data_IF_388851840357
#
_entry.id   IF_388851840357
#
_cell.length_a   1.000
_cell.length_b   1.000
_cell.length_c   1.000
_cell.angle_alpha   90.00
_cell.angle_beta   90.00
_cell.angle_gamma   90.00
#
_symmetry.space_group_name_H-M   'P 1'
#
loop_
_entity.id
_entity.type
_entity.pdbx_description
1 polymer ?
#
# COMPACT_ATOMS: atom_id res chain seq x y z
N UNK A 1 -9.41 20.67 23.31
CA UNK A 1 -10.23 19.63 23.21
C UNK A 1 -9.62 18.12 23.92
N UNK A 2 -8.57 18.00 23.48
CA UNK A 2 -7.71 16.76 23.38
C UNK A 2 -6.31 17.05 24.40
N UNK A 3 -5.94 17.91 24.72
CA UNK A 3 -4.91 18.01 25.50
C UNK A 3 -5.43 18.15 27.09
N UNK A 4 -6.60 17.94 27.28
CA UNK A 4 -7.03 18.50 28.13
C UNK A 4 -7.38 16.66 29.14
N UNK A 5 -7.27 15.11 27.95
CA UNK A 5 -7.23 13.84 28.26
C UNK A 5 -6.15 13.26 28.45
N UNK A 6 -4.91 13.91 28.88
CA UNK A 6 -3.57 13.44 29.81
C UNK A 6 -2.98 12.41 28.26
N UNK A 7 -3.43 12.81 27.23
CA UNK A 7 -2.74 12.34 25.55
C UNK A 7 -1.56 12.35 25.04
N UNK A 8 -0.53 12.12 25.04
CA UNK A 8 0.70 12.40 24.50
C UNK A 8 1.18 11.51 23.33
N UNK A 9 0.77 12.76 22.60
CA UNK A 9 1.24 12.59 20.77
C UNK A 9 1.94 11.94 20.62
N UNK A 10 2.87 12.28 21.06
CA UNK A 10 4.52 11.91 21.01
C UNK A 10 4.49 10.29 20.86
N UNK A 11 3.93 9.74 21.86
CA UNK A 11 3.90 8.15 22.68
C UNK A 11 2.90 7.83 21.66
N UNK A 12 1.95 8.32 21.00
CA UNK A 12 0.90 7.64 20.54
C UNK A 12 1.74 7.44 19.12
N UNK A 13 2.48 8.50 18.37
CA UNK A 13 3.24 8.28 17.18
C UNK A 13 4.33 7.58 17.11
N UNK A 14 5.10 7.61 17.99
CA UNK A 14 6.15 6.28 18.81
C UNK A 14 6.03 5.21 18.93
N UNK A 15 4.50 4.93 19.40
CA UNK A 15 4.06 3.39 19.32
C UNK A 15 3.02 2.75 17.76
N UNK A 16 3.46 3.76 16.86
CA UNK A 16 2.79 3.25 15.55
C UNK A 16 3.63 2.37 14.48
N UNK A 17 3.48 1.17 14.28
CA UNK A 17 4.55 -0.12 13.64
C UNK A 17 4.46 0.55 12.65
N UNK A 18 3.95 1.58 11.73
CA UNK A 18 4.11 1.97 10.55
C UNK A 18 5.41 3.37 10.69
N UNK A 19 6.12 3.34 9.66
CA UNK A 19 7.44 4.35 9.69
C UNK A 19 6.74 5.72 9.36
N UNK A 20 6.80 6.74 10.10
CA UNK A 20 6.54 7.41 10.48
C UNK A 20 7.79 8.84 9.93
N UNK A 21 7.43 9.70 9.13
CA UNK A 21 8.15 10.69 9.12
C UNK A 21 7.75 12.41 8.30
N UNK A 22 8.12 13.26 9.24
CA UNK A 22 7.42 14.46 8.84
C UNK A 22 8.31 15.79 8.75
N UNK A 23 8.34 16.19 7.49
CA UNK A 23 9.21 17.66 7.29
C UNK A 23 8.28 18.99 7.20
N UNK A 24 9.16 19.78 7.27
CA UNK A 24 8.59 21.12 6.97
C UNK A 24 8.01 21.66 5.61
N UNK A 25 7.27 22.58 5.65
CA UNK A 25 7.06 23.07 4.01
C UNK A 25 8.25 23.23 2.81
N UNK A 26 9.39 22.96 3.43
CA UNK A 26 10.48 22.73 2.69
C UNK A 26 11.16 22.14 2.40
N UNK A 27 10.46 20.83 3.33
CA UNK A 27 11.15 19.49 2.97
C UNK A 27 12.37 19.21 4.02
N UNK A 28 12.40 19.96 5.18
CA UNK A 28 13.41 19.92 6.18
C UNK A 28 12.69 18.71 7.19
N UNK A 29 13.31 17.57 7.61
CA UNK A 29 12.97 16.49 8.50
C UNK A 29 13.02 17.11 9.84
N UNK A 30 11.58 17.14 10.35
CA UNK A 30 11.33 17.89 11.80
C UNK A 30 11.11 16.46 12.64
N UNK A 31 11.14 14.86 11.95
CA UNK A 31 10.42 13.98 13.05
C UNK A 31 11.11 12.85 12.40
N UNK A 32 10.61 11.76 12.96
CA UNK A 32 10.92 10.30 12.57
C UNK A 32 10.18 9.24 14.05
N UNK A 33 9.35 8.53 13.66
CA UNK A 33 9.03 7.61 14.83
C UNK A 33 10.26 6.38 15.09
N UNK A 34 10.28 6.19 16.04
CA UNK A 34 11.17 4.55 16.11
C UNK A 34 10.85 3.25 15.07
N UNK A 35 9.86 3.68 15.07
CA UNK A 35 9.33 2.31 13.67
C UNK A 35 9.64 2.64 12.24
N UNK A 36 10.62 3.85 12.43
CA UNK A 36 11.01 4.22 10.93
C UNK A 36 12.24 3.37 10.65
N UNK A 37 13.26 3.50 12.17
CA UNK A 37 14.60 2.77 12.38
C UNK A 37 14.36 1.68 12.50
N UNK A 38 13.53 1.01 13.12
CA UNK A 38 13.52 -0.25 12.76
C UNK A 38 13.16 -1.24 11.29
N UNK A 39 12.04 -0.61 10.45
CA UNK A 39 11.63 -1.04 9.13
C UNK A 39 12.71 -0.68 8.04
N UNK A 40 13.43 0.45 8.17
CA UNK A 40 14.83 1.02 6.97
C UNK A 40 16.23 0.87 7.46
N UNK A 41 16.60 0.47 8.69
CA UNK A 41 17.63 0.40 9.22
C UNK A 41 18.70 1.45 8.93
N UNK A 42 17.58 3.01 9.02
CA UNK A 42 18.40 4.03 9.11
C UNK A 42 18.06 5.03 10.67
N UNK A 43 19.37 5.37 10.77
CA UNK A 43 19.54 5.77 12.42
C UNK A 43 18.62 7.68 11.95
N UNK A 44 17.81 7.72 12.97
CA UNK A 44 17.00 8.73 13.12
C UNK A 44 18.09 10.07 13.04
N UNK A 45 19.05 10.43 13.68
CA UNK A 45 19.98 11.70 13.48
C UNK A 45 20.55 11.31 11.65
N UNK A 46 20.59 10.57 11.03
CA UNK A 46 21.01 10.50 9.56
C UNK A 46 20.07 11.60 8.65
N UNK A 47 18.94 11.74 9.76
CA UNK A 47 17.38 12.15 8.51
C UNK A 47 17.31 13.71 9.23
N UNK A 48 16.89 13.60 10.56
CA UNK A 48 16.82 14.40 11.61
C UNK A 48 17.38 15.59 10.73
N UNK A 49 16.87 17.11 10.73
CA UNK A 49 17.29 18.31 10.13
C UNK A 49 18.16 18.43 9.13
N UNK A 50 17.47 16.82 8.10
CA UNK A 50 18.33 17.54 6.70
C UNK A 50 17.33 17.50 5.54
N UNK A 51 17.57 18.26 4.66
CA UNK A 51 16.46 17.95 3.48
C UNK A 51 16.33 16.63 3.15
N UNK A 52 14.54 16.44 2.51
CA UNK A 52 14.50 15.24 1.89
C UNK A 52 15.41 15.61 0.22
N UNK A 53 15.10 16.36 -0.25
CA UNK A 53 16.12 16.30 -2.01
C UNK A 53 17.33 16.02 -1.28
N UNK A 54 18.29 16.31 -0.55
CA UNK A 54 19.39 16.35 -0.39
C UNK A 54 19.98 14.60 0.33
N UNK A 55 18.75 14.20 0.84
CA UNK A 55 18.58 12.80 1.29
C UNK A 55 18.50 12.24 -0.08
N UNK A 56 18.06 12.21 -1.25
CA UNK A 56 17.37 11.70 -2.37
C UNK A 56 18.72 12.14 -3.01
N UNK A 57 19.40 13.02 -3.65
CA UNK A 57 19.81 13.80 -4.53
C UNK A 57 21.75 13.29 -4.35
N UNK A 58 21.81 13.79 -3.59
CA UNK A 58 22.90 13.58 -2.71
C UNK A 58 23.40 12.51 -1.73
N UNK A 59 22.87 12.22 -0.66
CA UNK A 59 22.70 11.47 0.00
C UNK A 59 22.17 9.27 -0.40
N UNK A 60 21.60 9.82 -1.54
CA UNK A 60 21.08 8.42 -2.31
C UNK A 60 20.61 7.53 -1.55
N UNK A 61 19.65 8.21 0.08
CA UNK A 61 19.40 7.46 0.62
C UNK A 61 17.87 6.90 0.54
N UNK A 62 17.21 7.32 -0.34
CA UNK A 62 16.01 7.18 -1.11
C UNK A 62 15.35 7.10 -2.36
N UNK A 63 15.00 6.70 -3.18
CA UNK A 63 14.45 6.62 -4.63
C UNK A 63 12.99 6.37 -4.64
N UNK A 64 12.33 7.48 -4.96
CA UNK A 64 10.79 7.71 -4.64
C UNK A 64 10.70 8.34 -3.85
N UNK A 65 9.20 8.10 -3.00
CA UNK A 65 8.35 8.64 -1.99
C UNK A 65 7.34 9.40 -2.42
N UNK A 66 6.41 9.86 -1.44
CA UNK A 66 5.51 10.71 -1.36
C UNK A 66 5.79 12.30 -0.78
N UNK A 67 6.80 12.34 -0.40
CA UNK A 67 6.85 13.79 0.31
C UNK A 67 7.30 14.57 -1.01
N UNK A 68 7.71 14.33 -1.80
CA UNK A 68 8.27 15.77 -2.83
C UNK A 68 7.40 15.63 -3.87
N UNK A 69 6.54 14.34 -4.04
CA UNK A 69 4.74 15.17 -4.79
C UNK A 69 4.21 16.18 -3.87
N UNK A 70 3.81 15.91 -2.68
CA UNK A 70 3.02 16.54 -1.61
C UNK A 70 3.44 18.05 -1.69
N UNK A 71 4.95 18.35 -1.19
CA UNK A 71 5.74 19.49 -1.44
C UNK A 71 5.12 20.37 -2.34
N UNK A 72 5.40 20.10 -3.71
CA UNK A 72 5.02 20.51 -5.10
C UNK A 72 3.93 20.56 -5.73
N UNK A 73 2.95 19.87 -4.92
CA UNK A 73 0.82 19.53 -5.11
C UNK A 73 0.21 20.53 -4.54
N UNK A 74 0.71 20.26 -2.86
CA UNK A 74 0.03 20.07 -1.92
C UNK A 74 -0.94 19.37 -1.97
N UNK A 75 -1.14 18.47 -2.40
CA UNK A 75 -1.80 17.21 -2.92
C UNK A 75 -1.71 15.78 -1.36
N UNK A 76 -2.03 15.02 -1.23
CA UNK A 76 -2.22 13.84 -1.15
C UNK A 76 -1.37 12.47 -2.03
N UNK A 77 -0.52 11.83 -1.71
CA UNK A 77 0.40 11.07 -2.85
C UNK A 77 0.47 9.74 -2.27
N UNK A 78 0.30 8.87 -3.32
CA UNK A 78 0.56 7.32 -2.71
C UNK A 78 2.14 7.24 -3.71
N UNK A 79 2.97 6.67 -3.63
CA UNK A 79 4.12 6.34 -4.09
C UNK A 79 4.93 4.96 -3.66
N UNK A 80 5.47 3.91 -4.49
CA UNK A 80 6.46 3.17 -4.13
C UNK A 80 7.86 4.15 -3.82
N UNK A 81 8.38 4.04 -2.51
CA UNK A 81 9.70 3.77 -2.10
C UNK A 81 10.66 3.33 -1.81
N UNK A 82 12.01 3.61 -2.51
CA UNK A 82 12.90 2.57 -2.05
C UNK A 82 14.09 3.04 -0.97
N UNK A 83 14.40 2.67 0.12
CA UNK A 83 15.63 2.76 0.90
C UNK A 83 16.48 2.11 0.72
N UNK A 84 17.54 2.70 0.72
CA UNK A 84 18.81 2.54 0.73
C UNK A 84 20.02 2.07 1.95
N UNK A 85 19.72 1.18 2.96
CA UNK A 85 19.99 1.22 3.95
C UNK A 85 21.08 0.10 3.94
N UNK A 86 22.33 0.38 4.18
CA UNK A 86 23.71 -0.49 4.68
C UNK A 86 23.54 -1.97 3.51
N UNK A 87 23.43 -0.77 2.41
CA UNK A 87 23.62 -1.62 1.02
C UNK A 87 22.53 -2.58 0.22
N UNK A 88 21.66 -2.93 1.07
CA UNK A 88 20.27 -3.60 0.79
C UNK A 88 19.44 -2.78 0.33
N UNK A 89 18.62 -2.79 -1.03
CA UNK A 89 17.76 -2.12 -0.95
C UNK A 89 16.36 -2.58 -0.23
N UNK A 90 15.59 -2.05 0.40
CA UNK A 90 14.32 -2.07 0.91
C UNK A 90 13.12 -1.46 0.42
N UNK A 91 11.94 -1.96 -0.44
CA UNK A 91 10.92 -1.53 -0.98
C UNK A 91 9.84 -1.00 -0.31
N UNK A 92 9.34 -0.30 -0.27
CA UNK A 92 7.56 -0.17 0.36
C UNK A 92 6.99 0.64 -0.27
N UNK A 93 5.73 0.91 0.34
CA UNK A 93 4.09 1.94 -0.25
C UNK A 93 5.12 2.80 0.83
N UNK A 94 4.87 4.14 0.57
CA UNK A 94 5.12 5.57 0.97
C UNK A 94 3.48 6.61 0.37
N UNK A 95 2.55 6.70 1.96
CA UNK A 95 1.76 7.76 2.04
C UNK A 95 1.93 9.06 2.17
N UNK A 96 1.65 10.19 1.75
CA UNK A 96 1.97 11.76 1.72
C UNK A 96 0.78 12.20 1.73
N UNK A 97 0.89 12.99 3.30
CA UNK A 97 -0.21 13.59 3.76
C UNK A 97 0.03 15.15 3.57
N UNK A 98 -0.37 16.18 3.10
CA UNK A 98 -0.37 17.49 3.82
C UNK A 98 -1.02 18.10 4.67
N UNK A 99 -0.79 18.91 5.35
CA UNK A 99 -0.84 19.52 6.66
C UNK A 99 -0.87 21.34 6.43
N UNK A 100 -1.59 21.80 6.56
CA UNK A 100 -1.93 23.12 5.90
C UNK A 100 -2.27 24.28 7.84
N UNK A 101 -1.97 25.28 7.76
CA UNK A 101 -2.32 26.16 8.66
C UNK A 101 -3.54 26.92 8.21
N UNK A 102 -4.01 27.30 9.50
CA UNK A 102 -5.43 28.08 9.40
C UNK A 102 -5.31 29.23 8.33
N UNK A 103 -4.49 29.41 7.52
CA UNK A 103 -4.40 30.54 6.39
C UNK A 103 -4.43 30.07 5.20
N UNK A 104 -4.47 28.22 5.24
CA UNK A 104 -4.49 27.83 4.18
C UNK A 104 -3.00 27.39 3.61
N UNK A 105 -2.05 27.98 4.25
CA UNK A 105 -0.80 27.67 3.62
C UNK A 105 -0.02 26.36 3.98
N UNK A 106 0.58 25.56 3.19
CA UNK A 106 1.50 24.62 3.46
C UNK A 106 2.35 24.57 5.12
N UNK A 107 2.23 23.87 5.66
CA UNK A 107 2.80 23.60 7.22
C UNK A 107 3.91 22.43 7.15
N UNK A 108 3.44 21.57 7.17
CA UNK A 108 3.88 19.87 7.46
C UNK A 108 3.87 19.02 6.19
N UNK A 109 4.33 17.84 5.99
CA UNK A 109 3.64 16.85 5.26
C UNK A 109 4.07 15.76 6.33
N UNK A 110 2.99 15.16 6.31
CA UNK A 110 3.56 13.40 7.00
C UNK A 110 3.13 12.43 5.96
N UNK A 111 4.54 11.59 5.99
CA UNK A 111 4.56 10.48 5.07
C UNK A 111 4.56 9.21 6.11
N UNK A 112 3.74 8.16 5.96
CA UNK A 112 3.59 7.33 6.36
C UNK A 112 4.24 6.17 5.47
N UNK A 113 4.75 5.18 5.77
CA UNK A 113 5.47 4.12 5.20
C UNK A 113 5.44 2.43 5.69
N UNK A 114 5.30 1.41 4.72
CA UNK A 114 5.56 -0.06 5.09
C UNK A 114 6.54 -0.81 4.49
N UNK A 115 7.53 -1.38 4.37
CA UNK A 115 7.60 -2.51 3.80
C UNK A 115 6.97 -3.38 2.86
N UNK A 116 7.19 -3.52 1.94
CA UNK A 116 6.46 -4.37 1.22
C UNK A 116 6.19 -5.97 1.42
N UNK A 117 7.93 -6.29 2.53
CA UNK A 117 7.91 -7.75 3.10
C UNK A 117 6.76 -7.70 3.93
N UNK A 118 6.56 -6.66 4.42
CA UNK A 118 5.77 -6.60 6.25
C UNK A 118 3.83 -6.37 5.52
N UNK A 119 4.07 -6.29 4.64
CA UNK A 119 2.28 -6.52 3.88
C UNK A 119 2.13 -8.17 3.39
N UNK A 120 3.01 -8.67 2.72
CA UNK A 120 3.33 -9.69 2.14
C UNK A 120 3.00 -10.94 3.32
N UNK A 121 3.57 -10.67 4.71
CA UNK A 121 3.44 -11.16 5.61
C UNK A 121 2.47 -11.27 6.19
N UNK A 122 1.78 -9.77 5.92
CA UNK A 122 0.08 -9.50 6.64
C UNK A 122 -0.84 -10.10 5.64
N UNK A 123 -0.59 -10.23 4.27
CA UNK A 123 -1.37 -11.25 3.46
C UNK A 123 -1.47 -12.49 4.13
N UNK A 124 -0.32 -13.31 4.17
CA UNK A 124 -0.19 -14.51 4.40
C UNK A 124 -0.94 -14.58 6.05
N UNK A 125 -0.83 -13.69 6.92
CA UNK A 125 -1.28 -13.79 8.27
C UNK A 125 -3.06 -14.07 7.93
N UNK A 126 -3.46 -12.56 7.06
CA UNK A 126 -4.62 -13.23 6.78
C UNK A 126 -5.58 -14.42 5.90
N UNK A 127 -4.72 -14.48 5.48
CA UNK A 127 -4.73 -15.87 4.47
C UNK A 127 -5.24 -16.70 5.36
N UNK A 128 -4.21 -17.46 6.55
CA UNK A 128 -4.48 -18.40 7.45
C UNK A 128 -5.62 -18.02 8.19
N UNK A 129 -5.85 -16.85 8.49
CA UNK A 129 -7.21 -16.54 9.85
C UNK A 129 -8.59 -16.60 8.77
N UNK A 130 -8.50 -16.28 7.78
CA UNK A 130 -9.74 -16.98 6.90
C UNK A 130 -10.02 -18.66 6.27
N UNK A 131 -8.74 -19.39 6.68
CA UNK A 131 -8.74 -20.53 6.59
C UNK A 131 -9.12 -21.16 7.79
N UNK A 132 -8.62 -20.35 8.66
CA UNK A 132 -9.27 -20.96 10.60
C UNK A 132 -10.82 -21.09 10.46
N UNK A 133 -10.79 -19.71 10.08
CA UNK A 133 -12.52 -18.70 10.29
C UNK A 133 -13.70 -20.26 9.30
N UNK A 134 -12.96 -20.95 7.96
CA UNK A 134 -13.70 -21.46 7.26
C UNK A 134 -14.18 -22.95 7.94
N UNK A 135 -12.99 -22.95 8.48
CA UNK A 135 -12.98 -24.31 9.28
C UNK A 135 -13.25 -24.59 10.53
N UNK A 136 -13.89 -23.35 11.26
CA UNK A 136 -14.72 -23.36 12.18
C UNK A 136 -16.03 -23.13 12.30
N UNK A 137 -16.59 -22.80 10.96
CA UNK A 137 -18.10 -22.43 10.01
C UNK A 137 -17.98 -23.38 8.84
N UNK A 138 -18.21 -24.94 8.65
CA UNK A 138 -18.11 -25.58 7.42
C UNK A 138 -19.76 -24.99 6.59
N UNK A 139 -20.34 -24.70 7.43
CA UNK A 139 -22.33 -24.25 6.75
C UNK A 139 -21.94 -23.15 6.49
N UNK A 140 -20.94 -22.20 6.54
CA UNK A 140 -20.91 -21.11 5.82
C UNK A 140 -19.94 -20.70 4.80
N UNK A 141 -18.85 -21.86 4.28
CA UNK A 141 -17.90 -22.12 3.41
C UNK A 141 -19.25 -21.72 2.47
N UNK A 142 -18.81 -20.31 1.27
CA UNK A 142 -18.90 -19.92 0.21
C UNK A 142 -18.26 -20.59 -1.11
N UNK A 143 -18.86 -22.09 -0.59
CA UNK A 143 -18.47 -23.66 -1.64
C UNK A 143 -19.55 -23.34 -3.06
N UNK A 144 -20.59 -22.36 -2.63
CA UNK A 144 -21.65 -22.65 -3.83
C UNK A 144 -20.65 -21.65 -4.71
N UNK A 145 -19.91 -21.19 -4.57
CA UNK A 145 -19.31 -20.02 -5.87
C UNK A 145 -18.44 -20.10 -6.80
N UNK A 146 -17.70 -21.60 -6.23
CA UNK A 146 -16.29 -21.68 -6.92
C UNK A 146 -16.85 -23.49 -7.72
N UNK A 147 -17.92 -23.56 -7.26
CA UNK A 147 -18.14 -25.12 -8.12
C UNK A 147 -18.97 -24.89 -9.60
N UNK A 148 -19.41 -23.70 -9.95
CA UNK A 148 -19.76 -23.04 -11.07
C UNK A 148 -18.96 -23.17 -12.01
N UNK A 149 -18.17 -22.23 -11.86
CA UNK A 149 -16.79 -21.72 -12.82
C UNK A 149 -16.58 -22.49 -13.16
N UNK A 150 -16.37 -24.12 -12.50
CA UNK A 150 -15.00 -25.13 -13.04
C UNK A 150 -15.13 -25.64 -13.92
N UNK A 151 -16.40 -25.92 -14.74
CA UNK A 151 -16.44 -27.50 -15.79
C UNK A 151 -16.10 -27.09 -17.07
N UNK A 152 -15.70 -25.96 -17.96
CA UNK A 152 -15.79 -25.70 -19.36
C UNK A 152 -14.15 -25.42 -19.83
N UNK A 153 -13.24 -24.43 -19.00
CA UNK A 153 -11.99 -24.42 -19.27
C UNK A 153 -10.41 -24.80 -18.57
N UNK A 154 -10.01 -25.80 -19.74
CA UNK A 154 -8.37 -26.40 -19.57
C UNK A 154 -7.69 -24.81 -19.37
N UNK A 155 -7.43 -24.93 -17.88
CA UNK A 155 -5.87 -23.83 -17.94
C UNK A 155 -5.72 -23.42 -15.87
N UNK A 156 -6.91 -24.21 -15.47
CA UNK A 156 -6.42 -23.67 -13.70
C UNK A 156 -5.03 -23.70 -13.16
N UNK A 157 -4.09 -23.72 -13.95
CA UNK A 157 -2.64 -23.77 -13.27
C UNK A 157 -1.95 -22.41 -13.62
N UNK A 158 -1.97 -21.57 -12.80
CA UNK A 158 -0.69 -20.58 -13.25
C UNK A 158 -1.45 -19.26 -13.84
N UNK A 159 -1.01 -18.72 -14.72
CA UNK A 159 -1.24 -17.61 -15.47
C UNK A 159 -2.93 -16.79 -15.76
N UNK A 160 -3.76 -18.43 -15.85
CA UNK A 160 -4.94 -18.02 -16.24
C UNK A 160 -5.91 -17.55 -14.48
N UNK A 161 -4.96 -17.83 -13.75
CA UNK A 161 -6.29 -18.01 -12.13
C UNK A 161 -6.07 -16.46 -11.73
N UNK A 162 -5.33 -15.86 -12.15
CA UNK A 162 -5.15 -13.97 -12.17
C UNK A 162 -6.21 -13.25 -12.67
N UNK A 163 -7.19 -14.26 -13.94
CA UNK A 163 -8.09 -13.67 -14.96
C UNK A 163 -9.12 -14.24 -14.38
N UNK A 164 -9.20 -15.47 -13.72
CA UNK A 164 -10.78 -15.44 -13.17
C UNK A 164 -10.96 -15.00 -11.43
N UNK A 165 -9.77 -14.48 -10.67
CA UNK A 165 -9.96 -13.82 -9.75
C UNK A 165 -10.77 -12.05 -10.40
N UNK A 166 -10.11 -11.78 -11.26
CA UNK A 166 -10.25 -10.40 -11.93
C UNK A 166 -11.94 -10.63 -12.80
N UNK A 167 -12.16 -11.52 -12.65
CA UNK A 167 -13.61 -11.87 -13.75
C UNK A 167 -14.93 -12.12 -12.46
N UNK A 168 -14.19 -12.50 -11.54
CA UNK A 168 -15.23 -12.34 -10.31
C UNK A 168 -15.66 -10.83 -9.53
N UNK A 169 -14.29 -10.05 -9.68
CA UNK A 169 -14.41 -9.18 -8.89
C UNK A 169 -14.79 -7.76 -9.87
N UNK A 170 -15.06 -8.03 -11.34
CA UNK A 170 -15.60 -6.98 -12.31
C UNK A 170 -17.27 -7.66 -12.57
N UNK A 171 -17.82 -8.82 -12.93
CA UNK A 171 -18.55 -9.19 -13.30
C UNK A 171 -20.10 -8.73 -12.41
N UNK A 172 -20.16 -8.56 -10.85
CA UNK A 172 -21.12 -7.97 -10.98
C UNK A 172 -21.13 -6.44 -10.47
N UNK A 173 -20.13 -5.53 -11.40
CA UNK A 173 -19.92 -4.28 -11.04
C UNK A 173 -20.94 -3.78 -12.50
N UNK A 174 -21.15 -2.65 -12.12
CA UNK A 174 -21.69 -1.87 -13.72
C UNK A 174 -20.45 -1.16 -14.36
N UNK A 175 -19.27 -1.79 -14.57
CA UNK A 175 -18.03 -1.25 -15.24
C UNK A 175 -17.85 -1.90 -16.08
N UNK A 176 -17.46 -1.05 -17.23
CA UNK A 176 -17.16 -1.02 -18.54
C UNK A 176 -15.87 -2.20 -18.96
N UNK A 177 -15.93 -3.11 -19.18
CA UNK A 177 -14.59 -4.03 -19.26
C UNK A 177 -14.27 -4.17 -20.91
N UNK A 178 -12.47 -3.88 -21.15
CA UNK A 178 -11.93 -4.19 -21.96
C UNK A 178 -11.49 -5.29 -21.84
N UNK A 179 -11.48 -6.25 -23.10
CA UNK A 179 -10.58 -7.28 -23.61
C UNK A 179 -9.84 -7.27 -24.49
N UNK A 180 -8.93 -7.32 -23.94
CA UNK A 180 -7.55 -7.46 -25.12
C UNK A 180 -6.82 -8.60 -25.22
N UNK A 181 -6.24 -9.28 -26.38
CA UNK A 181 -5.38 -9.79 -26.66
C UNK A 181 -5.37 -10.15 -28.22
N UNK A 182 -4.36 -11.54 -28.64
CA UNK A 182 -4.20 -12.05 -30.15
C UNK A 182 -5.67 -12.13 -30.31
N UNK A 183 -5.45 -12.61 -31.54
CA UNK A 183 -6.78 -13.44 -32.09
C UNK A 183 -6.27 -14.84 -31.99
N UNK A 184 -7.52 -15.53 -31.56
CA UNK A 184 -7.88 -16.92 -31.08
C UNK A 184 -7.01 -17.15 -29.51
N UNK A 185 -6.53 -15.94 -28.76
CA UNK A 185 -6.34 -15.80 -27.14
C UNK A 185 -7.36 -16.16 -26.18
N UNK A 186 -8.92 -16.49 -27.05
CA UNK A 186 -10.17 -17.04 -25.55
C UNK A 186 -10.68 -16.06 -25.61
N UNK A 187 -10.86 -14.56 -26.41
CA UNK A 187 -11.40 -13.66 -25.42
C UNK A 187 -12.79 -13.25 -25.21
N UNK A 188 -13.40 -14.48 -26.55
CA UNK A 188 -14.96 -14.57 -26.29
C UNK A 188 -15.79 -15.31 -25.48
N UNK A 189 -14.48 -16.24 -24.69
CA UNK A 189 -15.06 -17.40 -23.24
C UNK A 189 -14.65 -16.30 -22.21
N UNK A 190 -14.21 -15.39 -22.28
CA UNK A 190 -13.72 -14.58 -21.23
C UNK A 190 -14.64 -13.50 -21.05
N UNK A 191 -15.64 -13.00 -22.29
CA UNK A 191 -16.70 -12.49 -22.29
C UNK A 191 -18.10 -13.12 -22.04
N UNK A 192 -18.18 -14.27 -22.20
CA UNK A 192 -19.30 -14.97 -21.71
C UNK A 192 -19.27 -15.26 -20.37
N UNK A 193 -17.88 -15.63 -19.75
CA UNK A 193 -17.84 -15.73 -18.61
C UNK A 193 -18.03 -14.18 -17.56
N UNK A 194 -18.14 -13.55 -18.07
CA UNK A 194 -18.28 -12.13 -17.32
C UNK A 194 -19.62 -11.99 -17.37
N UNK A 195 -20.10 -12.49 -18.37
CA UNK A 195 -21.93 -11.94 -18.77
C UNK A 195 -22.59 -13.04 -18.02
N UNK A 196 -21.89 -14.47 -17.56
CA UNK A 196 -22.95 -15.66 -16.85
C UNK A 196 -22.87 -15.00 -15.40
N UNK A 197 -21.86 -14.29 -15.10
CA UNK A 197 -22.12 -14.05 -13.37
C UNK A 197 -21.95 -12.47 -12.95
N UNK A 198 -22.79 -11.39 -14.46
CA UNK A 198 -23.12 -10.34 -14.07
C UNK A 198 -24.30 -10.01 -13.76
#
# INVERSE_FOLDING_TARGET
YFLDKGIDFKQVVDGIDDSIFITDNKGNVLYVNPAYTRNTGIESERVINHNIYDLIEKDKLYSGGAIPDVLSTGKPAFRLSTTYANGTPLTGYASGTPIFDSDGSLKQVIASSRPIVSLQSLKEDFNTFIKEIQEMNPQNSCAESEKSLNDEMIGKDGTLANIWTLISHVAPSDATVLITGESGAGKEVIADEIYRNS
#
